data_IF_312565604144
#
_entry.id   IF_312565604144
#
_cell.length_a   1.000
_cell.length_b   1.000
_cell.length_c   1.000
_cell.angle_alpha   90.00
_cell.angle_beta   90.00
_cell.angle_gamma   90.00
#
_symmetry.space_group_name_H-M   'P 1'
#
loop_
_entity.id
_entity.type
_entity.pdbx_description
1 polymer ?
#
# COMPACT_ATOMS: atom_id res chain seq x y z
N UNK A 1 7.10 1.81 14.77
CA UNK A 1 8.15 2.37 14.55
C UNK A 1 8.65 0.63 14.47
N UNK A 2 9.64 0.26 13.76
CA UNK A 2 9.92 -1.28 13.50
C UNK A 2 10.65 -1.83 14.97
N UNK A 3 11.25 -0.91 15.41
CA UNK A 3 11.90 -1.32 16.90
C UNK A 3 11.07 -1.99 18.34
N UNK A 4 9.38 -1.85 17.41
CA UNK A 4 8.49 -2.02 18.68
C UNK A 4 7.82 -3.49 17.81
N UNK A 5 8.37 -4.17 16.90
CA UNK A 5 8.09 -5.41 16.34
C UNK A 5 9.03 -6.59 16.16
N UNK A 6 8.76 -7.31 16.91
CA UNK A 6 10.04 -8.37 16.27
C UNK A 6 8.97 -9.87 15.98
N UNK A 7 9.62 -10.99 15.67
CA UNK A 7 8.71 -12.24 15.24
C UNK A 7 9.66 -13.15 15.92
N UNK A 8 9.24 -14.15 16.35
CA UNK A 8 9.62 -15.39 17.15
C UNK A 8 9.34 -16.85 15.81
N UNK A 9 9.89 -17.98 16.43
CA UNK A 9 9.68 -19.32 16.04
C UNK A 9 8.43 -20.08 16.18
N UNK A 10 7.70 -19.28 17.04
CA UNK A 10 6.49 -20.24 17.27
C UNK A 10 5.53 -19.96 16.55
N UNK A 11 5.20 -21.34 16.63
CA UNK A 11 3.63 -21.78 15.51
C UNK A 11 3.85 -21.15 14.34
N UNK A 12 4.95 -21.52 13.68
CA UNK A 12 5.56 -20.91 12.17
C UNK A 12 5.42 -19.28 12.34
N UNK A 13 5.72 -18.31 13.36
CA UNK A 13 5.92 -17.41 13.27
C UNK A 13 5.04 -16.31 13.67
N UNK A 14 5.43 -15.59 15.22
CA UNK A 14 4.26 -14.28 15.40
C UNK A 14 4.96 -13.24 15.87
N UNK A 15 4.12 -12.22 15.35
CA UNK A 15 4.35 -10.70 15.68
C UNK A 15 4.22 -10.48 17.26
N UNK A 16 5.62 -10.19 17.88
CA UNK A 16 5.18 -9.41 19.19
C UNK A 16 5.40 -8.06 19.18
N UNK A 17 4.16 -7.40 19.69
CA UNK A 17 4.36 -5.66 20.01
C UNK A 17 4.86 -5.48 21.61
N UNK A 18 5.25 -4.43 21.39
CA UNK A 18 6.28 -4.25 22.40
C UNK A 18 5.67 -2.80 23.03
N UNK A 19 5.30 -1.95 22.74
CA UNK A 19 4.92 -0.78 22.96
C UNK A 19 3.45 0.01 22.01
N UNK A 20 2.75 0.79 23.38
CA UNK A 20 1.30 0.78 23.37
C UNK A 20 1.25 2.21 23.39
N UNK A 21 2.02 3.44 23.61
CA UNK A 21 2.27 4.56 24.59
C UNK A 21 1.81 5.42 23.30
N UNK A 22 1.84 4.89 22.13
CA UNK A 22 0.79 6.03 21.15
C UNK A 22 0.06 5.79 20.45
N UNK A 23 -0.98 4.42 21.61
CA UNK A 23 -1.77 4.09 21.01
C UNK A 23 -3.15 5.35 20.89
N UNK A 24 -3.93 5.75 20.04
CA UNK A 24 -5.10 6.02 19.94
C UNK A 24 -6.85 5.24 19.36
N UNK A 25 -7.34 6.01 19.29
CA UNK A 25 -8.49 5.91 18.52
C UNK A 25 -8.74 6.61 17.28
N UNK A 26 -9.05 5.69 15.96
CA UNK A 26 -9.37 6.36 14.94
C UNK A 26 -11.03 6.63 14.80
N UNK A 27 -11.55 8.21 14.65
CA UNK A 27 -12.67 8.38 14.72
C UNK A 27 -13.43 7.64 13.61
N UNK A 28 -14.59 7.36 13.24
CA UNK A 28 -15.28 7.19 11.98
C UNK A 28 -14.97 7.86 10.21
N UNK A 29 -15.06 9.24 10.42
CA UNK A 29 -14.72 10.26 9.63
C UNK A 29 -13.07 10.15 9.22
N UNK A 30 -11.98 9.80 9.97
CA UNK A 30 -10.80 9.76 9.58
C UNK A 30 -10.67 8.21 8.90
N UNK A 31 -11.53 6.97 9.41
CA UNK A 31 -11.28 5.94 8.96
C UNK A 31 -11.72 5.93 7.39
N UNK A 32 -13.14 6.53 6.84
CA UNK A 32 -13.32 6.94 6.02
C UNK A 32 -12.73 7.56 4.94
N UNK A 33 -12.51 8.65 5.11
CA UNK A 33 -11.68 9.34 4.85
C UNK A 33 -10.28 9.29 4.58
N UNK A 34 -9.77 8.02 5.10
CA UNK A 34 -8.65 7.39 4.87
C UNK A 34 -9.00 6.20 3.54
N UNK A 35 -9.96 5.57 3.65
CA UNK A 35 -10.41 4.71 2.49
C UNK A 35 -10.50 6.14 1.37
N UNK A 36 -11.26 6.82 1.38
CA UNK A 36 -11.53 7.50 0.26
C UNK A 36 -10.31 8.31 -0.37
N UNK A 37 -9.18 8.44 0.45
CA UNK A 37 -7.53 8.98 -0.29
C UNK A 37 -7.06 7.54 -0.64
N UNK A 38 -7.26 6.02 -0.12
CA UNK A 38 -6.69 5.45 -0.95
C UNK A 38 -7.23 5.34 -2.49
N UNK A 39 -8.75 5.15 -2.55
CA UNK A 39 -9.23 5.10 -3.93
C UNK A 39 -8.78 6.79 -4.48
N UNK A 40 -8.64 7.56 -4.07
CA UNK A 40 -8.25 8.69 -5.01
C UNK A 40 -7.13 8.92 -5.42
N UNK A 41 -5.93 8.07 -4.72
CA UNK A 41 -4.80 8.00 -4.90
C UNK A 41 -4.47 6.55 -6.10
N UNK A 42 -5.36 6.09 -6.03
CA UNK A 42 -5.47 4.51 -6.87
C UNK A 42 -6.27 5.19 -7.70
N UNK A 43 -7.26 6.02 -8.63
CA UNK A 43 -8.51 5.99 -9.51
C UNK A 43 -6.94 7.61 -10.02
N UNK A 44 -6.10 8.24 -9.16
CA UNK A 44 -5.14 9.36 -9.67
C UNK A 44 -6.01 10.76 -10.27
N UNK A 45 -7.20 10.92 -8.77
CA UNK A 45 -7.88 11.85 -8.85
C UNK A 45 -7.65 12.02 -7.54
N UNK A 46 -6.66 13.55 -7.81
CA UNK A 46 -6.41 14.76 -7.16
C UNK A 46 -7.75 15.40 -6.54
N UNK A 47 -9.31 15.40 -6.96
CA UNK A 47 -9.58 15.97 -6.46
C UNK A 47 -10.51 15.16 -5.35
N UNK A 48 -10.80 13.97 -5.69
CA UNK A 48 -11.28 12.75 -4.68
C UNK A 48 -10.26 12.45 -3.39
N UNK A 49 -9.17 13.50 -3.72
CA UNK A 49 -8.12 12.99 -2.55
C UNK A 49 -8.31 14.48 -1.24
N UNK A 50 -8.58 15.35 -2.41
CA UNK A 50 -8.47 16.91 -1.60
C UNK A 50 -9.58 16.99 -1.00
N UNK A 51 -11.10 16.19 -1.65
CA UNK A 51 -12.33 16.49 -0.70
C UNK A 51 -12.44 15.45 0.38
N UNK A 52 -11.79 14.05 0.48
CA UNK A 52 -11.42 13.09 1.64
C UNK A 52 -10.38 13.77 2.75
N UNK A 53 -9.60 14.80 2.14
CA UNK A 53 -8.62 15.47 3.21
C UNK A 53 -9.76 17.05 3.68
N UNK A 54 -10.12 17.33 2.93
CA UNK A 54 -11.19 18.05 3.81
C UNK A 54 -12.48 17.85 4.71
N UNK A 55 -13.00 16.36 4.25
CA UNK A 55 -13.79 15.53 5.10
C UNK A 55 -12.86 15.16 6.18
N UNK A 56 -11.64 14.88 6.26
CA UNK A 56 -11.07 14.31 7.75
C UNK A 56 -10.45 16.11 8.39
N UNK A 57 -11.18 16.94 7.65
CA UNK A 57 -10.58 18.38 8.56
C UNK A 57 -9.05 18.69 8.70
N UNK A 58 -7.97 17.69 7.60
CA UNK A 58 -6.73 17.69 7.25
C UNK A 58 -6.70 19.09 6.96
N UNK A 59 -7.71 19.37 6.01
CA UNK A 59 -7.50 20.78 4.85
C UNK A 59 -8.50 20.89 5.00
N UNK A 60 -8.28 22.89 5.57
CA UNK A 60 -9.74 24.12 5.19
C UNK A 60 -9.61 24.27 4.20
N UNK A 61 -11.33 24.71 3.24
CA UNK A 61 -11.96 24.63 2.31
C UNK A 61 -11.60 26.22 2.09
N UNK A 62 -10.73 26.78 1.12
CA UNK A 62 -10.92 28.15 0.75
C UNK A 62 -11.03 28.34 -0.69
N UNK A 63 -11.46 29.69 -1.27
CA UNK A 63 -12.08 30.34 -2.19
C UNK A 63 -10.81 29.37 -3.46
N UNK A 64 -10.00 29.60 -3.60
CA UNK A 64 -8.91 29.35 -4.80
C UNK A 64 -7.91 28.17 -3.74
N UNK A 65 -8.45 26.92 -4.46
CA UNK A 65 -7.52 25.38 -4.09
C UNK A 65 -7.40 25.12 -5.71
N UNK A 66 -6.64 26.03 -6.42
CA UNK A 66 -5.90 25.30 -7.73
C UNK A 66 -4.72 25.36 -7.22
N UNK A 67 -4.06 25.86 -6.49
CA UNK A 67 -2.74 25.66 -6.06
C UNK A 67 -2.64 24.36 -5.62
N UNK A 68 -3.59 23.82 -4.41
CA UNK A 68 -3.38 23.10 -3.74
C UNK A 68 -3.76 21.58 -4.56
N UNK A 69 -4.99 21.59 -4.90
CA UNK A 69 -5.16 20.89 -6.48
C UNK A 69 -3.55 20.06 -7.44
N UNK A 70 -3.14 21.23 -7.94
CA UNK A 70 -2.05 21.13 -8.72
C UNK A 70 -1.06 20.59 -8.05
N UNK A 71 -0.89 20.28 -6.60
CA UNK A 71 0.53 20.24 -5.52
C UNK A 71 -0.01 18.36 -5.53
N UNK A 72 -0.97 18.00 -5.38
CA UNK A 72 -1.52 17.19 -5.28
C UNK A 72 -1.49 16.37 -6.20
N UNK A 73 -2.38 17.08 -7.53
CA UNK A 73 -1.37 16.36 -8.55
C UNK A 73 -0.32 15.88 -9.05
N UNK A 74 0.58 16.57 -8.85
CA UNK A 74 2.45 16.76 -9.24
C UNK A 74 2.44 15.28 -7.94
N UNK A 75 2.31 15.27 -6.93
CA UNK A 75 2.62 14.12 -5.60
C UNK A 75 1.97 12.73 -6.23
N UNK A 76 0.77 12.82 -7.45
CA UNK A 76 0.16 11.73 -7.98
C UNK A 76 1.02 10.78 -8.52
N UNK A 77 1.01 12.10 -9.46
CA UNK A 77 1.91 11.98 -10.55
C UNK A 77 3.55 11.09 -10.66
N UNK A 78 4.35 11.84 -9.68
CA UNK A 78 5.46 11.36 -8.73
C UNK A 78 5.30 10.20 -8.38
N UNK A 79 4.51 9.51 -7.68
CA UNK A 79 4.07 8.30 -6.98
C UNK A 79 4.33 7.23 -8.05
N UNK A 80 2.93 7.43 -9.29
CA UNK A 80 3.18 6.13 -10.44
C UNK A 80 4.67 6.23 -10.73
N UNK A 81 5.62 7.55 -11.95
CA UNK A 81 6.43 7.48 -11.77
C UNK A 81 7.87 6.26 -10.49
N UNK A 82 7.75 6.55 -9.36
CA UNK A 82 8.19 6.21 -8.80
C UNK A 82 8.14 4.49 -9.09
N UNK A 83 6.57 4.15 -8.44
CA UNK A 83 6.02 2.49 -8.59
C UNK A 83 6.68 1.86 -9.97
N UNK A 84 6.61 2.69 -10.85
CA UNK A 84 6.91 2.09 -12.28
C UNK A 84 8.33 1.71 -12.32
N UNK A 85 9.33 2.94 -11.80
CA UNK A 85 10.82 2.65 -11.52
C UNK A 85 10.93 1.49 -10.72
N UNK A 86 9.89 1.23 -9.49
CA UNK A 86 10.59 0.29 -8.77
C UNK A 86 9.93 -1.14 -9.09
N UNK A 87 9.01 -1.61 -9.89
CA UNK A 87 8.36 -2.40 -10.96
C UNK A 87 9.65 -2.97 -11.84
N UNK A 88 10.22 -1.98 -12.59
CA UNK A 88 11.49 -1.94 -13.38
C UNK A 88 12.30 -2.43 -13.11
N UNK A 89 13.30 -2.05 -11.47
CA UNK A 89 14.04 -2.39 -10.74
C UNK A 89 14.11 -4.13 -10.47
N UNK A 90 12.59 -3.77 -9.39
CA UNK A 90 12.49 -5.42 -9.59
C UNK A 90 12.54 -6.45 -10.60
N UNK A 91 12.08 -6.02 -11.35
CA UNK A 91 11.87 -7.36 -13.04
C UNK A 91 13.47 -7.22 -13.37
N UNK A 92 14.34 -6.15 -13.47
CA UNK A 92 16.00 -6.32 -13.44
C UNK A 92 16.51 -7.41 -12.29
N UNK A 93 16.44 -7.15 -11.24
CA UNK A 93 17.03 -7.90 -9.83
C UNK A 93 16.55 -9.44 -9.69
N UNK A 94 14.80 -9.18 -10.16
CA UNK A 94 14.67 -10.99 -10.31
C UNK A 94 15.46 -11.89 -11.40
N UNK A 95 15.61 -11.10 -12.62
CA UNK A 95 16.32 -11.28 -13.92
C UNK A 95 17.86 -11.41 -13.45
N UNK A 96 18.72 -10.94 -13.07
CA UNK A 96 19.23 -10.79 -12.24
C UNK A 96 20.18 -12.03 -11.67
N UNK A 97 19.44 -11.84 -10.24
CA UNK A 97 18.86 -12.85 -9.53
C UNK A 97 18.78 -14.41 -9.88
N UNK A 98 18.41 -15.08 -10.85
CA UNK A 98 18.44 -16.09 -11.53
C UNK A 98 17.00 -16.95 -10.64
N UNK A 99 16.16 -16.37 -10.00
CA UNK A 99 14.71 -16.25 -9.56
C UNK A 99 14.06 -17.29 -10.57
N UNK A 100 13.54 -18.13 -10.52
CA UNK A 100 12.36 -18.83 -11.29
C UNK A 100 11.46 -17.69 -11.01
N UNK A 101 10.59 -17.74 -12.11
CA UNK A 101 9.40 -16.71 -12.56
C UNK A 101 8.55 -17.60 -11.34
N UNK A 102 7.68 -16.49 -11.06
CA UNK A 102 6.22 -16.93 -10.44
C UNK A 102 5.45 -17.70 -11.02
N UNK A 103 5.13 -18.68 -11.07
CA UNK A 103 4.35 -19.83 -11.50
C UNK A 103 2.66 -18.94 -12.13
N UNK A 104 2.30 -19.08 -13.21
CA UNK A 104 1.22 -18.94 -13.87
C UNK A 104 -0.11 -19.65 -12.64
N UNK A 105 -1.07 -18.77 -12.85
CA UNK A 105 -2.12 -18.94 -11.80
C UNK A 105 -2.60 -20.83 -12.72
N UNK A 106 -2.38 -21.27 -14.02
CA UNK A 106 -2.75 -22.71 -14.40
C UNK A 106 -1.22 -23.60 -13.58
N UNK A 107 -0.11 -23.23 -13.25
CA UNK A 107 1.10 -23.99 -13.46
C UNK A 107 0.87 -24.25 -11.87
N UNK A 108 0.52 -23.60 -10.73
CA UNK A 108 0.17 -23.14 -9.55
C UNK A 108 -0.99 -24.31 -9.22
N UNK A 109 -1.93 -24.53 -10.16
CA UNK A 109 -2.89 -25.44 -10.05
C UNK A 109 -2.66 -26.85 -10.19
N UNK A 110 -1.76 -27.12 -11.47
CA UNK A 110 -1.13 -28.18 -11.65
C UNK A 110 0.07 -28.68 -10.73
N UNK A 111 0.71 -27.62 -9.93
CA UNK A 111 1.79 -28.38 -9.06
C UNK A 111 1.00 -28.34 -7.39
N UNK A 112 -0.02 -27.72 -7.64
CA UNK A 112 -1.03 -28.47 -6.68
C UNK A 112 -1.60 -29.64 -6.59
N UNK A 113 -1.88 -30.02 -7.56
CA UNK A 113 -2.37 -31.41 -7.80
C UNK A 113 -0.89 -32.30 -8.02
N UNK A 114 -0.36 -32.29 -8.38
CA UNK A 114 1.21 -33.05 -8.20
C UNK A 114 1.05 -33.63 -6.94
N UNK A 115 1.19 -32.40 -6.32
CA UNK A 115 1.90 -32.67 -5.03
C UNK A 115 0.85 -33.33 -3.98
N UNK A 116 -0.63 -33.15 -3.80
CA UNK A 116 -1.59 -34.05 -3.93
C UNK A 116 -1.46 -35.35 -4.17
N UNK A 117 -1.52 -35.82 -5.33
CA UNK A 117 -1.12 -37.07 -5.72
C UNK A 117 0.08 -37.75 -5.16
N UNK A 118 0.91 -37.26 -4.46
CA UNK A 118 2.31 -37.45 -4.38
C UNK A 118 2.01 -37.99 -2.48
N UNK A 119 1.09 -37.89 -1.94
CA UNK A 119 0.71 -38.37 -0.96
C UNK A 119 -0.30 -39.31 -0.70
#
# INVERSE_FOLDING_TARGET
HPGNIAVDDVNGGRLIFYDFGMMGSISPNIREGSLEVFYGVHEKDAEKVLQAMVQMGVLVPTGDMTAVRRTAQFFLNSFEERLAAQRREREVATAELGFKKPLTKEEKIEKKKQRLAAI
#
